data_IF_445556015397
#
_entry.id   IF_445556015397
#
_cell.length_a   1.000
_cell.length_b   1.000
_cell.length_c   1.000
_cell.angle_alpha   90.00
_cell.angle_beta   90.00
_cell.angle_gamma   90.00
#
_symmetry.space_group_name_H-M   'P 1'
#
loop_
_entity.id
_entity.type
_entity.pdbx_description
1 polymer ?
#
# COMPACT_ATOMS: atom_id res chain seq x y z
N UNK A 1 -17.19 18.62 10.95
CA UNK A 1 -17.45 18.12 10.47
C UNK A 1 -17.04 16.73 10.72
N UNK A 2 -17.01 16.41 11.82
CA UNK A 2 -16.67 15.11 12.23
C UNK A 2 -18.07 14.03 12.36
N UNK A 3 -17.26 12.54 11.58
CA UNK A 3 -18.01 11.33 11.56
C UNK A 3 -17.96 10.74 10.24
N UNK A 4 -18.71 10.40 9.40
CA UNK A 4 -19.20 8.94 8.39
C UNK A 4 -18.93 10.07 6.95
N UNK A 5 -19.59 11.22 7.08
CA UNK A 5 -19.81 11.85 5.46
C UNK A 5 -17.75 12.66 5.45
N UNK A 6 -17.29 12.95 6.51
CA UNK A 6 -15.87 13.36 6.46
C UNK A 6 -15.41 12.40 5.69
N UNK A 7 -15.75 10.60 6.12
CA UNK A 7 -14.75 9.77 5.30
C UNK A 7 -15.41 9.29 4.01
N UNK A 8 -16.63 9.39 3.55
CA UNK A 8 -17.11 9.26 2.15
C UNK A 8 -16.45 10.43 1.55
N UNK A 9 -16.85 11.71 1.93
CA UNK A 9 -16.20 12.56 1.12
C UNK A 9 -14.65 12.68 1.37
N UNK A 10 -13.82 12.22 1.76
CA UNK A 10 -12.15 12.16 1.86
C UNK A 10 -11.68 11.02 0.88
N UNK A 11 -12.84 9.98 0.74
CA UNK A 11 -12.98 8.48 -0.40
C UNK A 11 -13.33 9.22 -1.70
N UNK A 12 -13.91 9.85 -2.04
CA UNK A 12 -14.74 10.40 -3.18
C UNK A 12 -13.64 11.24 -3.69
N UNK A 13 -13.21 12.24 -3.16
CA UNK A 13 -12.07 13.29 -3.24
C UNK A 13 -10.59 12.26 -3.66
N UNK A 14 -10.42 11.47 -2.70
CA UNK A 14 -8.86 10.79 -3.05
C UNK A 14 -9.00 9.62 -4.54
N UNK A 15 -10.37 9.14 -4.42
CA UNK A 15 -10.57 7.94 -5.68
C UNK A 15 -11.11 8.73 -7.43
N UNK A 16 -11.97 9.31 -6.75
CA UNK A 16 -12.50 10.09 -8.03
C UNK A 16 -12.14 10.51 -9.12
N UNK A 17 -11.25 11.39 -8.91
CA UNK A 17 -10.24 12.22 -10.12
C UNK A 17 -9.18 10.68 -10.58
N UNK A 18 -8.62 9.45 -10.03
CA UNK A 18 -8.40 8.55 -10.56
C UNK A 18 -8.90 7.83 -11.51
N UNK A 19 -10.78 7.53 -10.82
CA UNK A 19 -11.51 6.93 -11.67
C UNK A 19 -11.94 7.39 -13.04
N UNK A 20 -11.89 8.84 -12.63
CA UNK A 20 -12.39 9.83 -13.85
C UNK A 20 -10.89 10.00 -15.26
N UNK A 21 -9.79 9.76 -14.72
CA UNK A 21 -8.80 9.96 -15.30
C UNK A 21 -8.34 8.53 -16.33
N UNK A 22 -8.72 7.19 -15.57
CA UNK A 22 -8.97 6.13 -15.92
C UNK A 22 -10.08 5.81 -16.51
N UNK A 23 -11.30 6.01 -16.94
CA UNK A 23 -12.27 5.93 -17.51
C UNK A 23 -12.46 6.77 -19.04
N UNK A 24 -11.68 8.23 -19.10
CA UNK A 24 -11.09 8.42 -20.08
C UNK A 24 -10.02 7.91 -20.82
N UNK A 25 -9.08 7.50 -20.27
CA UNK A 25 -8.37 6.97 -21.14
C UNK A 25 -8.26 5.28 -21.54
N UNK A 26 -9.20 5.03 -20.98
CA UNK A 26 -9.88 3.41 -21.41
C UNK A 26 -9.84 3.05 -22.60
N UNK A 27 -10.72 3.87 -23.79
CA UNK A 27 -10.92 3.47 -24.85
C UNK A 27 -9.51 3.72 -25.62
N UNK A 28 -8.98 4.70 -25.12
CA UNK A 28 -7.57 4.83 -25.58
C UNK A 28 -6.32 4.21 -25.93
N UNK A 29 -6.11 3.29 -24.56
CA UNK A 29 -5.40 2.43 -24.26
C UNK A 29 -4.80 1.21 -25.06
N UNK A 30 -6.54 0.43 -25.36
CA UNK A 30 -6.14 -0.38 -26.24
C UNK A 30 -5.77 -0.21 -27.95
N UNK A 31 -6.04 1.00 -27.96
CA UNK A 31 -5.62 1.90 -29.91
C UNK A 31 -4.38 1.83 -29.82
N UNK A 32 -3.22 2.41 -28.43
CA UNK A 32 -2.42 3.11 -28.29
C UNK A 32 -1.57 1.57 -28.67
N UNK A 33 -2.10 0.27 -27.58
CA UNK A 33 -1.51 -1.00 -27.76
C UNK A 33 -1.55 -1.37 -28.88
N UNK A 34 -2.14 -1.35 -30.21
CA UNK A 34 -2.03 -1.88 -31.57
C UNK A 34 -0.85 -1.26 -31.82
N UNK A 35 -0.02 -0.54 -31.85
CA UNK A 35 1.57 0.07 -32.38
C UNK A 35 2.52 -0.70 -31.45
N UNK A 36 3.13 -1.48 -31.86
CA UNK A 36 4.72 -1.93 -31.09
C UNK A 36 5.07 -1.09 -30.78
N UNK A 37 5.24 0.17 -30.86
CA UNK A 37 6.13 1.35 -30.31
C UNK A 37 5.93 1.53 -29.44
N UNK A 38 4.13 1.69 -29.36
CA UNK A 38 3.38 2.21 -28.15
C UNK A 38 3.34 1.05 -27.02
N UNK A 39 2.79 -0.30 -27.13
CA UNK A 39 3.56 -1.38 -26.87
C UNK A 39 4.54 -1.43 -25.26
N UNK A 40 6.06 -1.11 -26.35
CA UNK A 40 6.99 -1.09 -25.96
C UNK A 40 6.90 0.24 -24.57
N UNK A 41 6.94 1.15 -24.86
CA UNK A 41 6.42 2.43 -24.08
C UNK A 41 5.71 1.78 -22.78
N UNK A 42 4.22 1.62 -23.06
CA UNK A 42 4.02 1.43 -21.86
C UNK A 42 4.77 -0.02 -21.17
N UNK A 43 5.11 -1.26 -21.79
CA UNK A 43 5.80 -1.65 -20.87
C UNK A 43 6.80 -0.91 -19.70
N UNK A 44 7.54 -0.21 -20.62
CA UNK A 44 8.43 0.57 -19.96
C UNK A 44 7.71 1.70 -18.57
N UNK A 45 6.66 1.96 -18.94
CA UNK A 45 5.91 2.83 -17.91
C UNK A 45 5.65 1.65 -16.40
N UNK A 46 5.23 0.66 -17.34
CA UNK A 46 5.00 -0.46 -15.96
C UNK A 46 6.08 -1.10 -15.29
N UNK A 47 6.87 -0.99 -15.90
CA UNK A 47 8.42 -1.52 -15.20
C UNK A 47 9.23 -0.43 -14.89
N UNK A 48 8.89 0.88 -14.59
CA UNK A 48 8.89 2.07 -13.72
C UNK A 48 8.14 2.00 -12.42
N UNK A 49 6.59 1.73 -13.04
CA UNK A 49 5.84 1.31 -12.07
C UNK A 49 6.38 0.64 -10.95
N UNK A 50 6.94 -0.90 -11.61
CA UNK A 50 7.05 -1.40 -10.44
C UNK A 50 8.44 -0.91 -9.86
N UNK A 51 9.45 -0.29 -10.34
CA UNK A 51 10.37 0.29 -9.64
C UNK A 51 10.26 1.03 -9.00
N UNK A 52 8.94 1.87 -8.94
CA UNK A 52 8.53 3.14 -7.77
C UNK A 52 8.00 2.39 -6.72
N UNK A 53 7.27 0.71 -7.18
CA UNK A 53 6.43 0.61 -5.80
C UNK A 53 7.60 -0.15 -5.02
N UNK A 54 8.86 -0.74 -5.73
CA UNK A 54 9.65 -1.46 -4.50
C UNK A 54 10.78 -0.04 -4.28
N UNK A 55 10.80 0.50 -4.59
CA UNK A 55 11.61 1.56 -3.93
C UNK A 55 10.48 2.09 -3.02
N UNK A 56 9.56 3.04 -2.93
CA UNK A 56 8.30 3.00 -1.90
C UNK A 56 8.73 2.21 -0.96
N UNK A 57 8.50 0.58 -1.19
CA UNK A 57 8.48 -0.26 -0.03
C UNK A 57 9.51 -0.43 0.24
N UNK A 58 10.58 -0.18 0.19
CA UNK A 58 11.55 -0.39 0.72
C UNK A 58 11.98 0.70 1.52
N UNK A 59 12.08 2.21 1.50
CA UNK A 59 11.90 3.12 1.88
C UNK A 59 11.00 2.85 3.58
N UNK A 60 9.63 1.98 3.18
CA UNK A 60 8.66 1.97 4.26
C UNK A 60 9.24 1.03 5.17
N UNK A 61 9.78 -0.10 4.42
CA UNK A 61 10.16 -1.08 4.90
C UNK A 61 11.45 -0.67 6.25
N UNK A 62 12.10 0.43 5.92
CA UNK A 62 13.40 1.24 6.25
C UNK A 62 12.94 1.76 7.72
N UNK A 63 12.01 2.56 7.40
CA UNK A 63 11.37 3.12 8.77
C UNK A 63 10.62 2.62 9.59
N UNK A 64 9.82 1.48 8.93
CA UNK A 64 8.91 0.58 9.73
C UNK A 64 9.59 -0.49 10.62
N UNK A 65 10.87 -1.07 10.27
CA UNK A 65 11.59 -2.20 11.13
C UNK A 65 12.89 -1.44 11.82
N UNK A 66 11.99 -0.60 13.18
CA UNK A 66 13.40 -0.13 13.88
C UNK A 66 13.16 -1.04 14.94
N UNK A 67 12.90 -1.70 15.47
CA UNK A 67 12.79 -2.70 16.95
C UNK A 67 12.70 -4.07 16.18
N UNK A 68 13.39 -4.51 17.28
CA UNK A 68 13.60 -6.55 17.06
C UNK A 68 12.10 -6.88 17.05
N UNK A 69 10.77 -6.62 17.39
CA UNK A 69 9.53 -7.00 17.57
C UNK A 69 9.05 -6.74 16.72
N UNK A 70 9.33 -5.66 15.75
CA UNK A 70 8.96 -4.90 14.83
C UNK A 70 9.37 -6.21 13.26
N UNK A 71 10.53 -6.65 13.36
CA UNK A 71 11.41 -7.06 12.71
C UNK A 71 10.64 -9.01 12.62
N UNK A 72 10.50 -9.23 13.78
CA UNK A 72 9.36 -10.53 14.28
C UNK A 72 8.42 -10.83 13.70
N UNK A 73 7.31 -9.36 13.67
CA UNK A 73 5.95 -9.04 13.32
C UNK A 73 6.19 -9.39 11.65
N UNK A 74 7.13 -8.27 11.21
CA UNK A 74 7.29 -8.41 9.68
C UNK A 74 7.31 -9.75 9.18
N UNK A 75 8.82 -10.80 9.61
CA UNK A 75 8.60 -11.89 9.40
C UNK A 75 7.51 -12.87 9.40
N UNK A 76 6.84 -12.71 10.95
CA UNK A 76 5.28 -13.73 10.61
C UNK A 76 4.40 -13.23 9.78
N UNK A 77 4.22 -11.50 9.64
CA UNK A 77 3.61 -11.34 8.63
C UNK A 77 3.23 -11.90 7.55
N UNK A 78 4.83 -11.57 6.89
CA UNK A 78 5.49 -12.30 5.54
C UNK A 78 4.90 -13.66 5.53
N UNK A 79 5.09 -14.49 6.19
CA UNK A 79 4.98 -16.07 6.51
C UNK A 79 4.00 -16.56 5.67
N UNK A 80 3.17 -15.60 7.11
CA UNK A 80 1.61 -16.16 7.13
C UNK A 80 0.86 -15.58 5.97
N UNK A 81 0.88 -14.32 4.97
CA UNK A 81 0.88 -13.74 3.88
C UNK A 81 1.17 -14.73 2.75
N UNK A 82 2.52 -15.07 2.22
CA UNK A 82 2.67 -16.23 1.40
C UNK A 82 2.21 -18.07 1.66
N UNK A 83 2.57 -18.16 3.09
CA UNK A 83 1.46 -19.52 3.19
C UNK A 83 0.41 -20.27 3.29
N UNK A 84 -0.63 -18.75 3.99
CA UNK A 84 -1.83 -19.20 4.61
C UNK A 84 -3.13 -18.00 3.85
N UNK A 85 -2.28 -17.55 3.28
CA UNK A 85 -3.30 -16.59 2.36
C UNK A 85 -4.17 -15.83 2.96
N UNK A 86 -3.56 -15.31 4.10
CA UNK A 86 -4.32 -14.82 5.35
C UNK A 86 -4.93 -13.10 4.93
N UNK A 87 -5.99 -12.77 5.06
CA UNK A 87 -6.94 -11.87 4.51
C UNK A 87 -5.98 -10.56 5.53
N UNK A 88 -5.46 -9.95 4.38
CA UNK A 88 -4.24 -8.31 4.55
C UNK A 88 -4.92 -7.76 5.62
N UNK A 89 -6.24 -7.74 5.49
CA UNK A 89 -7.32 -6.33 6.65
C UNK A 89 -6.49 -7.04 8.06
N UNK A 90 -6.78 -8.10 8.15
CA UNK A 90 -6.39 -9.04 9.75
C UNK A 90 -5.07 -8.71 9.87
N UNK A 91 -4.72 -9.04 8.67
CA UNK A 91 -2.85 -8.75 9.68
C UNK A 91 -2.99 -7.61 9.78
N UNK A 92 -2.79 -6.27 9.52
CA UNK A 92 -2.77 -5.15 9.55
C UNK A 92 -3.58 -4.23 10.96
N UNK A 93 -4.54 -5.26 10.75
CA UNK A 93 -5.50 -4.85 11.93
C UNK A 93 -4.41 -5.62 13.54
N UNK A 94 -3.86 -6.75 13.26
CA UNK A 94 -3.24 -7.44 14.61
C UNK A 94 -1.89 -7.03 14.55
N UNK A 95 -1.37 -6.42 13.21
CA UNK A 95 0.33 -5.72 13.85
C UNK A 95 -0.31 -3.93 14.09
N UNK A 96 -1.35 -3.48 14.07
CA UNK A 96 -1.69 -2.60 14.39
C UNK A 96 -2.02 -2.30 15.80
N UNK A 97 -2.24 -3.51 16.17
CA UNK A 97 -2.97 -3.98 17.57
C UNK A 97 -1.51 -3.97 18.41
N UNK A 98 -0.44 -4.97 17.21
CA UNK A 98 0.81 -5.19 18.61
C UNK A 98 1.45 -3.46 18.72
N UNK A 99 1.76 -2.94 17.53
CA UNK A 99 2.12 -1.82 18.13
C UNK A 99 1.55 -0.89 18.08
N UNK A 100 0.57 -0.65 18.74
CA UNK A 100 -0.07 0.44 19.94
C UNK A 100 0.50 -0.12 20.95
N UNK A 101 0.00 -1.44 21.19
CA UNK A 101 0.61 -2.25 22.68
C UNK A 101 2.03 -2.00 23.14
N UNK A 102 2.75 -2.16 22.00
CA UNK A 102 4.68 -1.84 22.06
C UNK A 102 4.57 -0.31 22.58
N UNK A 103 4.20 0.70 22.15
CA UNK A 103 4.01 1.92 22.09
C UNK A 103 3.76 2.52 23.42
N UNK A 104 2.39 2.13 23.96
CA UNK A 104 1.98 2.09 25.31
C UNK A 104 2.88 1.62 26.25
N UNK A 105 3.64 0.01 26.06
CA UNK A 105 4.62 0.09 26.70
C UNK A 105 5.81 0.55 27.11
N UNK A 106 6.40 1.21 25.98
CA UNK A 106 7.22 2.07 25.81
C UNK A 106 7.92 3.35 26.93
N UNK A 107 5.57 4.42 26.39
CA UNK A 107 5.61 5.23 27.32
C UNK A 107 5.09 5.09 29.02
N UNK A 108 4.85 3.73 29.33
CA UNK A 108 5.05 3.34 30.88
C UNK A 108 6.13 3.33 31.37
N UNK A 109 7.31 3.34 30.90
CA UNK A 109 8.27 3.15 31.89
C UNK A 109 9.20 4.72 31.31
N UNK A 110 8.63 5.34 30.62
CA UNK A 110 9.42 6.69 30.63
C UNK A 110 8.63 7.77 31.99
N UNK A 111 8.23 7.48 32.48
CA UNK A 111 8.10 7.96 33.92
C UNK A 111 8.60 7.70 34.96
#
# INVERSE_FOLDING_TARGET
LNGNVGAVAATIGIFLPAFVLVGILNPWVPKLRQSPWASGFLDGVNAASLGLMTGVTYILARTALVDWLTVMVAIVSAVLVFRFKVNSAWLVLIGGIIGLISQLAQLSIGF
#
